data_IF_077740792306
#
_entry.id   IF_077740792306
#
_cell.length_a   1.000
_cell.length_b   1.000
_cell.length_c   1.000
_cell.angle_alpha   90.00
_cell.angle_beta   90.00
_cell.angle_gamma   90.00
#
_symmetry.space_group_name_H-M   'P 1'
#
loop_
_entity.id
_entity.type
_entity.pdbx_description
1 polymer ?
#
# COMPACT_ATOMS: atom_id res chain seq x y z
N UNK A 1 15.17 2.78 -9.39
CA UNK A 1 16.03 2.20 -8.63
C UNK A 1 17.04 3.64 -8.06
N UNK A 2 17.53 4.43 -9.72
CA UNK A 2 18.49 5.46 -9.07
C UNK A 2 17.64 6.95 -8.46
N UNK A 3 16.25 7.00 -8.90
CA UNK A 3 15.33 7.71 -7.99
C UNK A 3 15.70 7.45 -6.36
N UNK A 4 15.29 6.36 -6.10
CA UNK A 4 15.40 6.03 -4.88
C UNK A 4 16.90 5.71 -3.88
N UNK A 5 18.28 5.61 -4.58
CA UNK A 5 19.28 5.95 -3.94
C UNK A 5 19.51 7.28 -4.11
N UNK A 6 19.18 8.02 -4.95
CA UNK A 6 19.27 9.30 -5.06
C UNK A 6 18.37 10.34 -3.51
N UNK A 7 17.55 9.94 -3.39
CA UNK A 7 17.02 10.39 -2.12
C UNK A 7 16.90 9.29 -0.89
N UNK A 8 17.56 8.42 -0.86
CA UNK A 8 18.05 7.74 0.53
C UNK A 8 19.48 8.24 0.61
N UNK A 9 20.20 8.47 -0.40
CA UNK A 9 21.53 9.27 0.01
C UNK A 9 21.44 11.00 0.63
N UNK A 10 20.61 11.30 0.31
CA UNK A 10 20.57 12.95 0.13
C UNK A 10 19.16 12.94 1.51
N UNK A 11 18.58 12.12 2.56
CA UNK A 11 17.64 12.01 3.39
C UNK A 11 17.82 13.60 4.50
N UNK A 12 18.95 13.71 4.34
CA UNK A 12 19.28 14.65 5.52
C UNK A 12 19.09 16.40 5.04
N UNK A 13 18.94 16.41 3.71
CA UNK A 13 19.31 17.80 3.33
C UNK A 13 17.81 17.73 3.00
N UNK A 14 17.54 16.58 2.13
CA UNK A 14 15.57 16.68 2.24
C UNK A 14 14.77 16.83 3.16
N UNK A 15 15.02 16.56 4.18
CA UNK A 15 14.44 17.13 6.09
C UNK A 15 14.50 18.20 6.22
N UNK A 16 15.64 18.85 5.53
CA UNK A 16 16.13 20.42 5.84
C UNK A 16 15.63 21.59 5.09
N UNK A 17 14.97 20.86 3.34
CA UNK A 17 14.65 21.59 2.62
C UNK A 17 13.13 21.12 2.43
N UNK A 18 12.35 20.75 3.62
CA UNK A 18 10.61 20.02 3.36
C UNK A 18 10.27 21.93 3.29
N UNK A 19 9.74 21.78 1.61
CA UNK A 19 8.83 22.57 1.05
C UNK A 19 9.52 23.40 -0.17
N UNK A 20 10.79 23.38 -0.25
CA UNK A 20 11.59 23.71 -1.40
C UNK A 20 12.79 23.31 -1.57
N UNK A 21 12.22 22.27 -2.61
CA UNK A 21 13.12 20.72 -2.93
C UNK A 21 14.06 22.25 -4.06
N UNK A 22 14.89 21.33 -3.85
CA UNK A 22 16.65 21.48 -5.36
C UNK A 22 15.46 21.14 -6.56
N UNK A 23 16.14 21.20 -7.50
CA UNK A 23 15.62 20.82 -8.97
C UNK A 23 15.68 19.53 -9.38
N UNK A 24 16.97 19.28 -9.40
CA UNK A 24 17.23 17.48 -8.91
C UNK A 24 16.30 16.92 -8.03
N UNK A 25 15.89 16.91 -6.71
CA UNK A 25 15.35 16.28 -5.85
C UNK A 25 13.67 16.50 -6.36
N UNK A 26 13.08 17.66 -7.24
CA UNK A 26 12.18 18.16 -7.85
C UNK A 26 12.02 16.54 -8.95
N UNK A 27 12.57 16.80 -9.62
CA UNK A 27 12.87 15.59 -10.98
C UNK A 27 12.83 14.43 -10.12
N UNK A 28 13.86 13.58 -9.57
CA UNK A 28 13.39 12.54 -8.64
C UNK A 28 12.40 12.14 -8.34
N UNK A 29 11.67 12.90 -7.37
CA UNK A 29 10.45 13.09 -6.67
C UNK A 29 9.30 12.69 -7.83
N UNK A 30 9.32 13.44 -8.75
CA UNK A 30 8.16 13.53 -9.91
C UNK A 30 8.51 12.00 -10.76
N UNK A 31 9.60 11.32 -11.25
CA UNK A 31 9.86 10.24 -11.60
C UNK A 31 9.44 8.94 -10.35
N UNK A 32 10.07 9.10 -9.63
CA UNK A 32 9.35 8.16 -8.31
C UNK A 32 7.42 7.95 -8.06
N UNK A 33 6.84 9.18 -8.14
CA UNK A 33 5.34 9.28 -8.55
C UNK A 33 4.59 8.62 -9.77
N UNK A 34 5.74 8.76 -10.76
CA UNK A 34 5.49 8.15 -12.20
C UNK A 34 5.42 6.71 -11.97
N UNK A 35 7.11 6.19 -11.34
CA UNK A 35 7.19 4.96 -11.40
C UNK A 35 6.13 3.91 -10.60
N UNK A 36 5.78 4.48 -9.52
CA UNK A 36 4.53 4.18 -8.34
C UNK A 36 3.39 4.17 -9.00
N UNK A 37 2.97 5.14 -9.80
CA UNK A 37 1.84 5.08 -10.37
C UNK A 37 2.20 3.93 -12.02
N UNK A 38 2.68 3.88 -12.21
CA UNK A 38 2.57 2.41 -13.17
C UNK A 38 3.27 0.98 -12.69
N UNK A 39 3.71 1.11 -11.48
CA UNK A 39 3.66 0.09 -11.05
C UNK A 39 2.36 -0.36 -10.45
N UNK A 40 1.32 0.39 -9.47
CA UNK A 40 0.38 0.32 -9.31
C UNK A 40 -0.67 -0.05 -10.63
N UNK A 41 -0.77 0.25 -11.58
CA UNK A 41 -1.33 0.05 -13.06
C UNK A 41 -0.54 -1.27 -13.01
N UNK A 42 0.62 -1.77 -13.42
CA UNK A 42 0.88 -3.25 -13.47
C UNK A 42 0.36 -4.24 -12.35
N UNK A 43 0.65 -4.03 -11.12
CA UNK A 43 -0.32 -4.88 -10.09
C UNK A 43 -1.18 -5.13 -9.99
N UNK A 44 -2.51 -3.71 -9.65
CA UNK A 44 -3.33 -3.99 -9.21
C UNK A 44 -4.49 -3.72 -10.73
N UNK A 45 -3.75 -2.74 -11.58
CA UNK A 45 -5.04 -2.53 -12.69
C UNK A 45 -5.53 -0.99 -12.99
N UNK A 46 -6.32 -0.72 -13.79
CA UNK A 46 -6.62 0.77 -14.08
C UNK A 46 -7.35 1.31 -12.84
N UNK A 47 -8.67 0.34 -11.85
CA UNK A 47 -9.54 0.78 -10.71
C UNK A 47 -8.66 2.04 -9.71
N UNK A 48 -7.83 1.30 -9.49
CA UNK A 48 -6.98 1.61 -8.17
C UNK A 48 -5.99 3.30 -8.58
N UNK A 49 -5.19 2.71 -10.21
CA UNK A 49 -4.69 3.88 -10.39
C UNK A 49 -5.56 5.56 -10.73
N UNK A 50 -6.90 4.72 -10.74
CA UNK A 50 -7.83 6.29 -11.29
C UNK A 50 -7.98 6.33 -9.90
N UNK A 51 -8.51 5.66 -9.15
CA UNK A 51 -8.51 6.80 -7.67
C UNK A 51 -7.47 7.30 -7.15
N UNK A 52 -6.93 6.79 -7.62
CA UNK A 52 -5.17 7.59 -7.08
C UNK A 52 -4.89 8.90 -7.65
N UNK A 53 -4.80 8.90 -8.74
CA UNK A 53 -5.02 10.06 -10.32
C UNK A 53 -5.86 11.30 -9.25
N UNK A 54 -7.16 10.89 -8.92
CA UNK A 54 -8.15 11.84 -8.94
C UNK A 54 -8.42 12.44 -7.24
N UNK A 55 -7.01 11.85 -6.38
CA UNK A 55 -6.87 12.08 -5.15
C UNK A 55 -5.50 13.32 -5.28
N UNK A 56 -4.81 12.89 -6.12
CA UNK A 56 -3.62 13.67 -6.44
C UNK A 56 -3.75 14.90 -7.30
N UNK A 57 -4.99 15.02 -8.33
CA UNK A 57 -5.87 15.80 -8.82
C UNK A 57 -6.28 16.94 -8.25
N UNK A 58 -6.82 16.21 -6.66
CA UNK A 58 -7.56 17.21 -5.53
C UNK A 58 -6.82 17.81 -5.24
N UNK A 59 -5.47 17.49 -4.80
CA UNK A 59 -4.15 18.45 -4.28
C UNK A 59 -4.14 19.58 -4.92
N UNK A 60 -4.60 19.60 -6.48
CA UNK A 60 -4.46 21.00 -7.13
C UNK A 60 -5.26 21.89 -7.32
N UNK A 61 -6.63 21.24 -7.44
CA UNK A 61 -7.79 21.41 -7.52
C UNK A 61 -8.91 21.88 -6.20
N UNK A 62 -8.44 21.57 -5.16
CA UNK A 62 -9.46 21.89 -3.71
C UNK A 62 -9.07 23.17 -3.98
N UNK A 63 -8.06 23.66 -3.87
CA UNK A 63 -8.78 25.09 -3.63
C UNK A 63 -9.31 26.50 -4.52
N UNK A 64 -10.23 25.33 -5.35
CA UNK A 64 -11.54 25.74 -6.52
C UNK A 64 -12.17 25.67 -5.38
N UNK A 65 -12.74 24.25 -5.12
CA UNK A 65 -13.60 23.98 -3.88
C UNK A 65 -14.23 24.87 -2.54
N UNK A 66 -15.13 25.25 -2.79
CA UNK A 66 -15.96 25.71 -1.63
C UNK A 66 -17.01 25.06 -0.45
N UNK A 67 -16.74 25.29 0.57
CA UNK A 67 -16.69 24.58 1.80
C UNK A 67 -15.83 23.75 2.75
N UNK A 68 -16.35 22.59 3.27
CA UNK A 68 -15.39 21.70 4.03
C UNK A 68 -14.56 21.24 3.21
N UNK A 69 -14.15 20.89 2.21
CA UNK A 69 -13.19 20.44 1.36
C UNK A 69 -12.29 21.72 0.34
N UNK A 70 -12.29 22.53 1.29
CA UNK A 70 -11.12 23.59 0.93
C UNK A 70 -10.22 23.73 1.62
N UNK A 71 -9.34 23.70 0.77
CA UNK A 71 -7.45 24.01 1.43
C UNK A 71 -6.66 25.02 0.28
N UNK A 72 -5.88 25.72 1.30
CA UNK A 72 -4.86 26.88 0.31
C UNK A 72 -4.52 26.30 -1.22
N UNK A 73 -4.01 26.90 -1.75
CA UNK A 73 -3.06 26.57 -3.09
C UNK A 73 -2.05 26.14 -2.85
N UNK A 74 -1.49 24.81 -2.99
CA UNK A 74 0.07 24.42 -2.35
C UNK A 74 0.90 24.78 -4.04
N UNK A 75 1.84 25.21 -4.31
CA UNK A 75 3.09 25.21 -5.46
C UNK A 75 3.19 23.70 -5.96
N UNK A 76 3.55 23.37 -7.22
CA UNK A 76 3.44 22.00 -7.42
C UNK A 76 5.09 21.72 -6.96
N UNK A 77 6.02 22.47 -6.95
CA UNK A 77 7.21 21.98 -5.67
C UNK A 77 6.91 21.04 -4.95
N UNK A 78 6.03 22.25 -3.95
CA UNK A 78 5.66 21.82 -2.72
C UNK A 78 4.58 20.34 -2.65
N UNK A 79 3.76 20.38 -3.40
CA UNK A 79 3.62 18.82 -3.46
C UNK A 79 3.64 17.41 -3.79
N UNK A 80 4.77 18.19 -5.22
CA UNK A 80 5.75 16.97 -5.50
C UNK A 80 6.27 16.45 -4.21
N UNK A 81 7.38 17.58 -3.02
CA UNK A 81 8.07 17.64 -2.47
C UNK A 81 7.11 16.54 -1.15
N UNK A 82 6.07 17.09 -0.93
CA UNK A 82 5.25 16.22 0.14
C UNK A 82 4.79 14.76 -0.10
N UNK A 83 4.55 14.79 -1.26
CA UNK A 83 4.10 13.19 -1.68
C UNK A 83 5.00 12.16 -1.88
N UNK A 84 6.54 12.49 -2.35
CA UNK A 84 7.71 11.81 -2.95
C UNK A 84 8.91 11.80 -2.02
N UNK A 85 9.28 13.17 -1.83
CA UNK A 85 10.50 13.37 -1.69
C UNK A 85 10.61 13.67 0.03
N UNK A 86 9.65 14.46 0.83
CA UNK A 86 9.65 14.56 1.88
C UNK A 86 9.23 13.21 2.63
N UNK A 87 9.18 13.31 4.08
CA UNK A 87 9.60 12.06 4.48
C UNK A 87 8.07 11.84 5.42
N UNK A 88 7.06 12.35 4.72
CA UNK A 88 5.31 12.66 4.69
C UNK A 88 4.84 11.69 4.24
N UNK A 89 5.65 11.19 2.66
CA UNK A 89 5.18 10.86 1.59
C UNK A 89 5.89 9.31 1.51
N UNK A 90 5.90 9.24 0.13
CA UNK A 90 6.14 7.79 -0.30
C UNK A 90 7.50 7.10 0.17
N UNK A 91 8.68 8.05 0.46
CA UNK A 91 9.92 8.06 0.66
C UNK A 91 10.60 7.49 1.96
N UNK A 92 9.38 8.22 3.45
CA UNK A 92 9.66 8.13 4.64
C UNK A 92 8.25 7.27 5.39
N UNK A 93 7.20 8.06 5.51
CA UNK A 93 6.06 7.10 6.29
C UNK A 93 5.64 5.94 5.34
N UNK A 94 5.35 5.58 4.18
CA UNK A 94 4.90 4.73 3.51
C UNK A 94 5.96 3.61 3.04
N UNK A 95 7.36 3.78 3.13
CA UNK A 95 8.35 3.34 2.98
C UNK A 95 8.71 2.04 4.38
N UNK A 96 8.37 2.84 5.66
CA UNK A 96 8.39 2.75 6.79
C UNK A 96 7.82 1.56 6.94
N UNK A 97 5.95 1.81 6.88
CA UNK A 97 5.30 1.37 7.11
C UNK A 97 5.30 -0.29 6.32
N UNK A 98 6.01 -0.02 5.15
CA UNK A 98 6.13 -1.29 4.06
C UNK A 98 7.32 -1.96 4.81
N UNK A 99 7.85 -1.63 5.11
CA UNK A 99 9.60 -2.40 5.88
C UNK A 99 8.84 -3.03 7.33
N UNK A 100 8.49 -1.93 8.32
CA UNK A 100 7.99 -2.85 9.69
C UNK A 100 6.80 -3.60 9.18
N UNK A 101 5.52 -3.02 8.85
CA UNK A 101 4.58 -4.07 9.32
C UNK A 101 4.35 -5.00 7.95
N UNK A 102 4.37 -4.24 6.73
CA UNK A 102 4.12 -5.55 5.54
C UNK A 102 5.20 -6.72 5.61
N UNK A 103 6.82 -5.81 5.59
CA UNK A 103 7.40 -6.88 5.88
C UNK A 103 7.25 -8.26 6.77
N UNK A 104 7.02 -7.54 8.17
CA UNK A 104 6.80 -8.83 9.34
C UNK A 104 5.65 -9.98 8.55
N UNK A 105 4.33 -9.51 8.31
CA UNK A 105 3.30 -10.50 7.58
C UNK A 105 3.47 -11.03 6.49
N UNK A 106 4.76 -10.49 5.82
CA UNK A 106 4.61 -11.24 4.76
C UNK A 106 5.94 -12.59 4.78
N UNK A 107 6.79 -12.56 5.82
CA UNK A 107 7.73 -13.39 6.22
C UNK A 107 6.76 -14.07 7.11
N UNK A 108 6.13 -14.17 8.26
CA UNK A 108 5.38 -14.90 9.03
C UNK A 108 4.37 -15.28 8.33
N UNK A 109 3.71 -15.57 6.97
CA UNK A 109 2.62 -15.88 6.03
C UNK A 109 3.69 -17.01 4.77
N UNK A 110 4.70 -16.41 4.79
CA UNK A 110 5.51 -17.66 4.09
C UNK A 110 5.70 -18.42 5.00
N UNK A 111 6.47 -18.76 6.55
CA UNK A 111 6.62 -19.25 7.25
C UNK A 111 5.71 -20.60 7.55
N UNK A 112 3.97 -19.84 7.76
CA UNK A 112 2.84 -21.02 7.95
C UNK A 112 3.02 -21.24 6.54
N UNK A 113 3.27 -21.02 5.73
CA UNK A 113 3.25 -21.85 4.10
C UNK A 113 3.85 -23.11 4.52
N UNK A 114 5.53 -22.91 4.81
CA UNK A 114 6.26 -24.13 5.40
C UNK A 114 5.55 -24.97 5.91
N UNK A 115 5.27 -24.52 7.05
CA UNK A 115 4.74 -25.79 8.00
C UNK A 115 3.56 -26.09 7.87
N UNK A 116 2.89 -25.61 6.88
CA UNK A 116 1.58 -26.54 6.26
C UNK A 116 0.42 -26.08 6.83
N UNK A 117 0.71 -24.69 8.13
CA UNK A 117 -0.77 -24.12 9.01
C UNK A 117 -1.98 -24.09 7.92
N UNK A 118 -1.34 -23.66 7.46
CA UNK A 118 -2.86 -23.04 5.68
C UNK A 118 -3.71 -24.82 6.02
N UNK A 119 -3.12 -26.06 5.91
CA UNK A 119 -3.94 -27.15 5.63
C UNK A 119 -4.65 -27.58 6.99
N UNK A 120 -4.00 -27.20 7.97
CA UNK A 120 -4.66 -27.81 9.51
C UNK A 120 -5.83 -26.64 9.56
N UNK A 121 -5.48 -25.73 9.29
CA UNK A 121 -6.76 -24.46 9.25
C UNK A 121 -7.70 -24.54 8.66
N UNK A 122 -7.51 -25.04 7.50
CA UNK A 122 -8.54 -25.90 6.39
C UNK A 122 -9.47 -27.02 7.10
N UNK A 123 -8.57 -28.07 7.23
CA UNK A 123 -8.99 -29.29 8.10
C UNK A 123 -10.20 -28.85 9.23
N UNK A 124 -9.48 -27.94 9.84
CA UNK A 124 -10.19 -27.53 11.26
C UNK A 124 -11.24 -26.63 10.85
N UNK A 125 -11.32 -25.62 9.78
CA UNK A 125 -12.77 -25.29 9.50
C UNK A 125 -13.97 -26.25 8.86
N UNK A 126 -13.57 -27.23 8.25
CA UNK A 126 -14.43 -28.18 7.86
C UNK A 126 -15.03 -29.07 9.28
N UNK A 127 -14.40 -29.36 9.87
CA UNK A 127 -15.04 -29.87 11.28
C UNK A 127 -16.00 -29.04 11.87
N UNK A 128 -15.36 -27.90 11.99
CA UNK A 128 -16.40 -26.78 12.28
C UNK A 128 -17.36 -26.41 11.92
N UNK A 129 -17.21 -25.72 10.33
CA UNK A 129 -18.57 -26.35 9.42
C UNK A 129 -19.33 -27.24 9.58
N UNK A 130 -18.92 -28.85 9.67
CA UNK A 130 -19.85 -29.90 9.47
C UNK A 130 -20.85 -29.75 10.45
N UNK A 131 -20.62 -29.33 11.55
CA UNK A 131 -21.34 -28.87 13.13
C UNK A 131 -22.15 -27.70 13.13
N UNK A 132 -22.41 -26.93 11.54
CA UNK A 132 -23.25 -25.87 11.37
C UNK A 132 -23.73 -26.42 10.21
N UNK A 133 -25.32 -25.81 10.44
CA UNK A 133 -26.43 -26.18 9.41
C UNK A 133 -25.90 -25.66 7.83
N UNK A 134 -24.95 -24.78 7.89
CA UNK A 134 -24.80 -23.93 6.42
C UNK A 134 -24.06 -25.03 5.33
N UNK A 135 -23.88 -26.30 5.41
CA UNK A 135 -23.45 -26.84 4.28
C UNK A 135 -22.04 -26.47 3.43
N UNK A 136 -21.38 -26.71 2.67
CA UNK A 136 -20.53 -26.00 2.06
C UNK A 136 -20.10 -24.87 2.25
N UNK A 137 -21.05 -23.83 1.88
CA UNK A 137 -20.66 -22.44 1.72
C UNK A 137 -20.22 -22.10 3.16
N UNK A 138 -20.87 -22.11 4.62
CA UNK A 138 -20.32 -21.92 5.66
C UNK A 138 -18.97 -22.10 5.88
N UNK A 139 -18.51 -23.74 5.52
CA UNK A 139 -17.38 -24.47 5.78
C UNK A 139 -16.16 -23.31 5.41
N UNK A 140 -16.59 -23.58 4.44
CA UNK A 140 -15.82 -22.32 3.11
C UNK A 140 -15.34 -20.84 3.45
N UNK A 141 -16.29 -20.17 4.34
CA UNK A 141 -16.17 -18.82 4.96
C UNK A 141 -15.53 -18.98 6.52
N UNK A 142 -15.45 -19.98 6.97
CA UNK A 142 -14.66 -20.42 8.33
C UNK A 142 -13.48 -20.58 8.11
N UNK A 143 -13.25 -21.24 7.05
CA UNK A 143 -11.88 -21.82 6.85
C UNK A 143 -10.92 -20.21 6.35
N UNK A 144 -11.63 -19.43 5.06
CA UNK A 144 -10.79 -18.61 4.89
C UNK A 144 -10.95 -17.34 5.97
N UNK A 145 -11.80 -17.35 6.82
CA UNK A 145 -11.87 -16.42 7.93
C UNK A 145 -10.54 -16.74 8.85
N UNK A 146 -10.22 -17.81 9.41
CA UNK A 146 -9.09 -18.87 10.01
C UNK A 146 -7.84 -18.86 9.52
N UNK A 147 -7.70 -18.62 8.16
CA UNK A 147 -6.74 -18.38 7.14
C UNK A 147 -6.38 -17.28 7.31
N UNK A 148 -7.54 -16.31 7.13
CA UNK A 148 -7.53 -14.66 7.12
C UNK A 148 -6.91 -13.98 8.11
N UNK A 149 -6.99 -14.55 9.02
CA UNK A 149 -6.90 -14.12 10.60
C UNK A 149 -5.92 -14.77 11.03
N UNK A 150 -4.87 -15.78 10.42
CA UNK A 150 -3.38 -16.13 10.52
C UNK A 150 -2.35 -15.66 9.79
N UNK A 151 -3.13 -14.97 8.07
CA UNK A 151 -2.18 -14.55 7.12
C UNK A 151 -1.82 -13.26 7.41
N UNK A 152 -3.02 -12.41 7.80
CA UNK A 152 -2.92 -11.08 8.06
C UNK A 152 -2.84 -10.26 6.91
N UNK A 153 -3.05 -11.01 5.84
CA UNK A 153 -2.74 -9.84 4.75
C UNK A 153 -3.69 -10.33 3.62
N UNK A 154 -5.17 -9.11 3.17
CA UNK A 154 -5.96 -9.49 2.40
C UNK A 154 -5.82 -10.03 0.78
N UNK A 155 -4.17 -9.78 0.70
CA UNK A 155 -3.68 -10.21 -0.60
C UNK A 155 -3.38 -12.09 -0.72
N UNK A 156 -2.88 -12.34 0.33
CA UNK A 156 -2.65 -13.82 0.83
C UNK A 156 -3.96 -14.67 0.45
N UNK A 157 -4.94 -14.35 1.22
CA UNK A 157 -6.35 -14.57 1.71
C UNK A 157 -6.77 -14.56 0.10
N UNK A 158 -6.57 -14.30 -0.88
CA UNK A 158 -7.08 -14.02 -1.92
C UNK A 158 -6.17 -15.37 -3.22
N UNK A 159 -4.58 -15.48 -2.70
CA UNK A 159 -3.94 -16.35 -3.38
C UNK A 159 -4.17 -17.61 -3.22
N UNK A 160 -4.51 -17.65 -1.76
CA UNK A 160 -4.84 -19.00 -0.69
C UNK A 160 -6.27 -19.76 -1.62
N UNK A 161 -7.89 -18.32 -1.58
CA UNK A 161 -8.90 -19.06 -1.86
C UNK A 161 -9.36 -18.72 -2.94
N UNK A 162 -8.29 -18.78 -4.30
CA UNK A 162 -8.63 -18.29 -5.76
C UNK A 162 -8.18 -19.65 -6.67
N UNK A 163 -8.15 -19.88 -7.48
CA UNK A 163 -9.99 -20.62 -8.23
C UNK A 163 -10.81 -21.25 -7.11
#
# INVERSE_FOLDING_TARGET
>A
LACCVYVYGNIEELEMSQGFPSQAALLAGLWLILATALGTWLCWGLPLLLVAVVFVAYFFLGHLLSGPLYHPAFGFDYVVSMLSVGLSGLSGLFMSISADQVFRFVVFGALLGIFKVEGLLMEMGKILGRRLRGGAGLTGVFSNSLIGMVSGAPVANVAITGP
#
